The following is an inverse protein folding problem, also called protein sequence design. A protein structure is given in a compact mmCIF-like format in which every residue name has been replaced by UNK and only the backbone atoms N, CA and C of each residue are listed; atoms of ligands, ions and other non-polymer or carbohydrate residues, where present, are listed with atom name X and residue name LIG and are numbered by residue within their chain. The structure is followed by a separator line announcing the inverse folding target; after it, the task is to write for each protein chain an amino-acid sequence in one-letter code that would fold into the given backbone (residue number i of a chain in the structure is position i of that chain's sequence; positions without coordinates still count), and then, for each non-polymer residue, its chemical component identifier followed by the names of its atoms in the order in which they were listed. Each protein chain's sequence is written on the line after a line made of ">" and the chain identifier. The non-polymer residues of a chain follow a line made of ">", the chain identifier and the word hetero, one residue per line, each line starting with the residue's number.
data_IF_368102115273
#
_entry.id   IF_368102115273
#
_cell.length_a   1.000
_cell.length_b   1.000
_cell.length_c   1.000
_cell.angle_alpha   90.00
_cell.angle_beta   90.00
_cell.angle_gamma   90.00
#
_symmetry.space_group_name_H-M   'P 1'
#
loop_
_entity.id
_entity.type
_entity.pdbx_description
1 polymer ?
#
# COMPACT_ATOMS: atom_id res chain seq x y z
N UNK A 1 -16.63 -12.67 9.50
CA UNK A 1 -17.92 -12.90 10.07
C UNK A 1 -18.26 -14.83 9.55
N UNK A 2 -18.09 -14.91 8.33
CA UNK A 2 -18.07 -16.47 8.21
C UNK A 2 -17.40 -17.50 8.85
N UNK A 3 -16.04 -17.15 9.50
CA UNK A 3 -14.99 -18.01 10.73
C UNK A 3 -16.37 -17.76 11.70
N UNK A 4 -16.96 -16.80 12.29
CA UNK A 4 -17.04 -16.33 13.34
C UNK A 4 -18.48 -17.26 13.65
N UNK A 5 -19.11 -17.34 12.45
CA UNK A 5 -20.16 -18.39 12.72
C UNK A 5 -20.15 -19.71 12.79
N UNK A 6 -18.71 -20.03 12.40
CA UNK A 6 -17.91 -21.33 11.97
C UNK A 6 -17.91 -21.78 13.93
N UNK A 7 -17.42 -20.48 14.03
CA UNK A 7 -16.80 -20.59 15.50
C UNK A 7 -18.04 -21.14 16.97
N UNK A 8 -19.27 -20.94 16.30
CA UNK A 8 -20.37 -20.58 16.90
C UNK A 8 -21.15 -22.14 16.84
N UNK A 9 -21.05 -22.50 15.93
CA UNK A 9 -21.66 -23.52 15.27
C UNK A 9 -20.56 -24.68 15.97
N UNK A 10 -19.72 -24.91 15.80
CA UNK A 10 -18.24 -25.53 16.69
C UNK A 10 -18.77 -26.12 18.15
N UNK A 11 -19.22 -25.10 18.43
CA UNK A 11 -19.49 -24.96 20.26
C UNK A 11 -20.48 -25.28 20.54
N UNK A 12 -21.50 -25.21 19.80
CA UNK A 12 -22.91 -25.65 19.72
C UNK A 12 -22.83 -27.34 19.71
N UNK A 13 -22.00 -27.70 18.54
CA UNK A 13 -21.59 -29.41 18.77
C UNK A 13 -20.60 -29.67 19.52
N UNK A 14 -20.41 -29.17 20.87
CA UNK A 14 -19.59 -29.76 21.49
C UNK A 14 -18.19 -29.90 20.92
N UNK A 15 -17.46 -29.11 19.77
CA UNK A 15 -16.30 -29.75 19.38
C UNK A 15 -15.17 -28.97 19.63
N UNK A 16 -14.42 -30.41 20.16
CA UNK A 16 -13.27 -29.42 21.01
C UNK A 16 -12.18 -28.18 20.43
N UNK A 17 -12.01 -26.76 20.73
CA UNK A 17 -11.44 -25.66 19.97
C UNK A 17 -9.74 -26.24 19.25
N UNK A 18 -9.75 -25.56 18.40
CA UNK A 18 -8.20 -25.64 17.89
C UNK A 18 -7.54 -24.47 18.11
N UNK A 19 -6.72 -24.09 17.68
CA UNK A 19 -5.26 -22.99 18.18
C UNK A 19 -6.22 -21.43 18.13
N UNK A 20 -5.90 -20.68 19.06
CA UNK A 20 -6.34 -19.66 19.21
C UNK A 20 -8.36 -19.37 19.78
N UNK A 21 -8.50 -20.68 19.39
CA UNK A 21 -10.23 -21.18 19.88
C UNK A 21 -10.82 -21.46 18.79
N UNK A 22 -10.26 -21.03 17.56
CA UNK A 22 -11.24 -21.29 16.10
C UNK A 22 -11.66 -22.91 16.29
N UNK A 23 -12.21 -22.85 15.66
CA UNK A 23 -12.88 -24.42 14.90
C UNK A 23 -12.09 -25.32 14.41
N UNK A 24 -12.01 -26.63 14.37
CA UNK A 24 -11.22 -27.48 14.20
C UNK A 24 -10.99 -27.80 12.30
N UNK A 25 -12.37 -27.69 12.08
CA UNK A 25 -12.78 -27.55 10.64
C UNK A 25 -12.86 -26.36 9.46
N UNK A 26 -12.20 -25.14 10.28
CA UNK A 26 -12.07 -23.92 9.98
C UNK A 26 -11.47 -23.80 8.43
N UNK A 27 -9.85 -24.57 8.29
CA UNK A 27 -9.40 -24.84 6.72
C UNK A 27 -10.51 -25.66 5.92
N UNK A 28 -11.33 -26.74 6.48
CA UNK A 28 -12.29 -27.15 5.46
C UNK A 28 -13.56 -26.28 5.06
N UNK A 29 -13.90 -25.75 5.71
CA UNK A 29 -15.05 -25.02 5.54
C UNK A 29 -14.68 -23.79 4.75
N UNK A 30 -13.45 -22.95 4.72
CA UNK A 30 -13.05 -21.87 3.96
C UNK A 30 -12.41 -22.44 3.25
N UNK A 31 -12.16 -23.51 2.57
CA UNK A 31 -11.70 -24.40 1.35
C UNK A 31 -13.34 -24.27 0.52
N UNK A 32 -14.19 -25.08 1.29
CA UNK A 32 -15.66 -25.28 0.77
C UNK A 32 -16.36 -24.16 0.06
N UNK A 33 -15.94 -23.14 0.76
CA UNK A 33 -16.74 -21.72 0.61
C UNK A 33 -15.79 -21.20 -0.68
N UNK A 34 -14.25 -21.21 -0.85
CA UNK A 34 -13.44 -20.51 -1.54
C UNK A 34 -13.69 -21.46 -3.29
N UNK A 35 -13.68 -22.80 -3.33
CA UNK A 35 -13.61 -23.25 -4.12
C UNK A 35 -14.53 -23.35 -5.11
N UNK A 36 -15.99 -22.52 -4.01
CA UNK A 36 -16.90 -22.30 -5.07
C UNK A 36 -16.70 -20.64 -6.09
N UNK A 37 -15.89 -19.98 -5.63
CA UNK A 37 -15.50 -18.82 -6.91
C UNK A 37 -14.14 -19.50 -7.52
N UNK A 38 -14.83 -19.98 -8.89
CA UNK A 38 -13.96 -20.77 -9.95
C UNK A 38 -14.57 -19.59 -11.31
N UNK A 39 -13.82 -20.40 -12.43
CA UNK A 39 -13.80 -20.39 -13.60
C UNK A 39 -14.40 -21.49 -14.44
N UNK A 40 -15.74 -21.57 -15.18
CA UNK A 40 -16.25 -22.44 -15.83
C UNK A 40 -16.31 -22.26 -17.45
N UNK A 41 -16.39 -23.12 -17.94
CA UNK A 41 -16.60 -23.25 -19.65
C UNK A 41 -17.43 -21.69 -20.09
N UNK A 42 -18.44 -21.26 -19.26
CA UNK A 42 -19.66 -20.67 -19.52
C UNK A 42 -19.45 -19.18 -18.75
N UNK A 43 -18.49 -19.21 -17.77
CA UNK A 43 -18.45 -17.65 -17.33
C UNK A 43 -17.65 -18.02 -16.02
N UNK A 44 -17.65 -16.72 -15.12
CA UNK A 44 -16.48 -16.97 -14.35
C UNK A 44 -16.96 -15.82 -12.97
N UNK A 45 -16.80 -16.20 -11.83
CA UNK A 45 -16.89 -15.58 -10.70
C UNK A 45 -15.71 -14.84 -9.96
N UNK A 46 -15.39 -13.49 -10.54
CA UNK A 46 -14.65 -12.15 -9.64
C UNK A 46 -15.04 -11.96 -8.45
N UNK A 47 -14.32 -12.51 -7.24
CA UNK A 47 -14.52 -12.12 -6.17
C UNK A 47 -14.05 -10.66 -5.15
N UNK A 48 -14.49 -10.12 -4.52
CA UNK A 48 -13.68 -8.77 -3.63
C UNK A 48 -13.95 -9.09 -2.33
N UNK A 49 -13.59 -9.41 -1.04
CA UNK A 49 -13.85 -10.16 -0.03
C UNK A 49 -13.34 -9.13 1.14
N UNK A 50 -14.07 -8.37 2.07
CA UNK A 50 -13.34 -7.68 3.33
C UNK A 50 -13.29 -8.86 4.19
N UNK A 51 -11.84 -8.69 4.71
CA UNK A 51 -11.25 -9.71 5.95
C UNK A 51 -11.24 -8.82 6.86
N UNK A 52 -11.48 -9.21 8.28
CA UNK A 52 -11.02 -8.61 9.37
C UNK A 52 -9.47 -9.42 10.13
N UNK A 53 -8.76 -8.44 10.26
CA UNK A 53 -7.45 -9.30 11.47
C UNK A 53 -7.82 -8.93 12.34
N UNK A 54 -8.08 -9.71 13.63
CA UNK A 54 -7.92 -9.48 14.47
C UNK A 54 -6.43 -9.04 15.26
N UNK A 55 -6.63 -7.68 16.23
CA UNK A 55 -5.54 -6.96 16.82
C UNK A 55 -4.46 -6.80 15.92
N UNK A 56 -4.87 -6.92 14.49
CA UNK A 56 -3.65 -6.72 12.91
C UNK A 56 -2.65 -7.47 12.92
N UNK A 57 -2.90 -8.62 13.62
CA UNK A 57 -2.10 -9.96 13.52
C UNK A 57 -2.56 -10.88 12.02
N UNK A 58 -2.15 -10.29 10.74
CA UNK A 58 -1.96 -11.35 10.41
C UNK A 58 -1.55 -12.43 10.02
N UNK A 59 -1.31 -13.30 11.14
CA UNK A 59 -0.74 -14.41 11.40
C UNK A 59 -1.47 -15.40 12.16
N UNK A 60 -2.73 -14.63 12.60
CA UNK A 60 -4.29 -15.18 13.24
C UNK A 60 -4.56 -16.39 12.05
N UNK A 61 -5.01 -17.75 12.46
CA UNK A 61 -5.28 -18.64 12.03
C UNK A 61 -6.34 -18.59 11.23
N UNK A 62 -7.36 -17.27 11.24
CA UNK A 62 -8.78 -16.52 10.51
C UNK A 62 -8.40 -16.02 8.88
N UNK A 63 -7.26 -15.18 9.08
CA UNK A 63 -6.77 -14.10 7.89
C UNK A 63 -5.68 -15.27 7.20
N UNK A 64 -4.96 -15.70 8.23
CA UNK A 64 -4.16 -16.67 7.20
C UNK A 64 -4.54 -17.88 6.46
N UNK A 65 -5.61 -18.43 6.85
CA UNK A 65 -6.08 -19.65 6.13
C UNK A 65 -6.99 -18.42 4.87
N UNK A 66 -7.53 -18.11 5.57
CA UNK A 66 -8.43 -16.83 3.63
C UNK A 66 -7.18 -16.67 3.26
N UNK A 67 -5.99 -16.12 2.95
CA UNK A 67 -5.04 -15.68 2.00
C UNK A 67 -4.35 -16.28 2.07
N UNK A 68 -4.73 -17.76 1.98
CA UNK A 68 -3.87 -18.82 0.99
C UNK A 68 -4.90 -18.99 0.02
N UNK A 69 -6.00 -18.87 -0.03
CA UNK A 69 -7.32 -18.62 -1.17
C UNK A 69 -7.03 -17.83 -2.02
N UNK A 70 -7.09 -16.85 -1.77
CA UNK A 70 -7.03 -15.51 -2.72
C UNK A 70 -5.59 -15.12 -3.65
N UNK A 71 -5.91 -14.43 -4.62
CA UNK A 71 -5.24 -14.21 -5.84
C UNK A 71 -4.41 -13.20 -5.74
N UNK A 72 -4.96 -12.11 -5.18
CA UNK A 72 -4.54 -10.80 -4.68
C UNK A 72 -4.56 -10.00 -3.30
N UNK A 73 -3.72 -9.92 -2.65
CA UNK A 73 -4.28 -9.33 -0.89
C UNK A 73 -4.23 -7.58 -1.45
N UNK A 74 -5.15 -7.04 -0.79
CA UNK A 74 -4.65 -5.37 -0.34
C UNK A 74 -4.39 -5.33 1.27
N UNK A 75 -3.72 -5.02 1.86
CA UNK A 75 -3.70 -4.93 3.24
C UNK A 75 -3.38 -3.78 3.75
N UNK A 76 -4.83 -2.57 4.44
CA UNK A 76 -4.63 -1.60 5.48
C UNK A 76 -4.05 -1.67 6.25
N UNK A 77 -3.26 -1.00 6.42
CA UNK A 77 -1.43 -0.35 7.88
C UNK A 77 -2.21 0.88 9.00
N UNK A 78 -2.41 0.47 9.96
CA UNK A 78 -2.52 1.70 10.72
C UNK A 78 -1.18 2.78 10.93
N UNK A 79 -0.30 1.67 10.49
CA UNK A 79 0.85 2.20 10.91
C UNK A 79 0.97 3.49 9.64
N UNK A 80 0.78 3.25 8.27
CA UNK A 80 0.84 3.78 7.41
C UNK A 80 -0.29 5.10 7.53
N UNK A 81 -1.34 4.69 7.88
CA UNK A 81 -2.58 5.77 8.37
C UNK A 81 -2.02 6.87 9.02
N UNK A 82 -1.23 6.62 10.15
CA UNK A 82 -0.60 7.48 11.01
C UNK A 82 0.52 8.32 10.70
N UNK A 83 0.71 7.60 9.65
CA UNK A 83 2.41 8.87 8.64
C UNK A 83 0.86 9.81 7.77
N UNK A 84 -0.44 9.84 7.86
CA UNK A 84 -1.64 10.41 7.20
C UNK A 84 -1.22 10.18 5.64
N UNK A 85 -0.84 9.03 5.42
CA UNK A 85 -0.94 8.91 3.55
C UNK A 85 -2.43 7.67 3.88
N UNK A 86 -3.09 8.63 2.79
CA UNK A 86 -4.78 7.40 2.45
C UNK A 86 -4.95 7.40 0.64
N UNK A 87 -5.35 6.52 0.42
CA UNK A 87 -5.66 5.00 1.01
C UNK A 87 -4.37 4.35 1.83
N UNK A 88 -4.39 4.10 3.01
CA UNK A 88 -3.32 3.24 3.97
C UNK A 88 -3.14 2.17 3.89
N UNK A 89 -2.81 1.87 2.44
CA UNK A 89 -2.23 0.92 1.71
C UNK A 89 -0.96 -0.13 2.15
N UNK A 90 -0.52 -0.37 2.48
CA UNK A 90 0.89 -1.36 2.39
C UNK A 90 1.44 -1.80 1.61
N UNK A 91 1.82 -1.27 0.75
CA UNK A 91 2.38 -1.91 -0.56
C UNK A 91 3.71 -3.10 -0.64
N UNK A 92 4.37 -3.24 0.61
CA UNK A 92 4.98 -3.98 0.85
C UNK A 92 4.45 -5.79 1.44
N UNK A 93 3.53 -5.48 2.29
CA UNK A 93 2.67 -6.60 2.28
C UNK A 93 1.02 -6.83 1.71
N UNK A 94 0.96 -5.87 0.65
CA UNK A 94 -0.31 -6.56 -0.20
C UNK A 94 0.65 -7.18 -1.60
N UNK A 95 -0.15 -8.09 -1.94
CA UNK A 95 0.52 -8.74 -2.98
C UNK A 95 -0.33 -9.16 -4.28
N UNK A 96 0.06 -9.71 -5.40
CA UNK A 96 -0.76 -9.96 -6.67
C UNK A 96 -0.11 -11.05 -7.11
N UNK A 97 -0.93 -12.27 -7.46
CA UNK A 97 0.14 -13.25 -8.45
C UNK A 97 -0.17 -12.60 -10.03
N UNK A 98 -1.00 -11.74 -10.59
CA UNK A 98 -1.02 -11.10 -11.59
C UNK A 98 0.00 -10.99 -11.79
N UNK A 99 0.94 -9.96 -10.78
CA UNK A 99 2.07 -9.38 -10.79
C UNK A 99 3.21 -10.19 -11.27
N UNK A 100 3.11 -10.63 -12.84
CA UNK A 100 4.31 -11.55 -13.57
C UNK A 100 4.58 -10.74 -14.40
N UNK A 101 5.42 -10.42 -15.27
CA UNK A 101 5.80 -9.79 -16.59
C UNK A 101 5.53 -10.66 -17.90
N UNK A 102 4.76 -11.67 -17.61
CA UNK A 102 3.91 -12.20 -18.79
C UNK A 102 2.41 -11.81 -18.84
N UNK A 103 2.58 -11.50 -17.93
CA UNK A 103 0.54 -10.43 -17.53
C UNK A 103 0.75 -9.43 -17.62
N UNK A 104 1.66 -8.15 -17.07
CA UNK A 104 1.69 -7.39 -16.86
C UNK A 104 2.66 -6.18 -17.89
N UNK A 105 3.14 -7.02 -18.11
CA UNK A 105 4.71 -6.95 -19.26
C UNK A 105 5.42 -6.25 -18.10
N UNK A 106 6.71 -6.53 -19.34
CA UNK A 106 8.07 -5.93 -17.87
C UNK A 106 8.41 -4.54 -17.31
N UNK A 107 7.66 -3.56 -18.31
CA UNK A 107 7.46 -2.18 -17.37
C UNK A 107 7.08 -2.07 -16.03
N UNK A 108 5.83 -2.58 -16.44
CA UNK A 108 4.52 -2.53 -15.11
C UNK A 108 5.75 -2.98 -14.06
N UNK A 109 6.18 -4.77 -14.40
CA UNK A 109 6.79 -5.37 -13.37
C UNK A 109 8.09 -4.74 -12.86
N UNK A 110 9.21 -4.26 -13.42
CA UNK A 110 10.36 -3.48 -12.49
C UNK A 110 9.59 -2.69 -12.07
N UNK A 111 8.77 -1.73 -12.52
CA UNK A 111 8.93 -0.39 -11.28
C UNK A 111 7.65 -0.75 -10.43
N UNK A 112 7.40 -1.92 -10.62
CA UNK A 112 6.05 -2.48 -9.07
C UNK A 112 7.82 -2.98 -8.41
N UNK A 113 8.50 -3.79 -8.67
CA UNK A 113 9.58 -4.49 -8.22
C UNK A 113 10.64 -2.92 -7.60
N UNK A 114 10.84 -2.56 -8.34
CA UNK A 114 11.47 -1.17 -8.30
C UNK A 114 11.24 -0.44 -6.85
N UNK A 115 9.57 0.31 -6.98
CA UNK A 115 9.36 0.67 -5.75
C UNK A 115 9.52 -0.22 -4.66
N UNK A 116 8.57 -1.72 -4.13
CA UNK A 116 9.19 -2.19 -3.30
C UNK A 116 10.32 -2.49 -2.70
N UNK A 117 11.27 -2.52 -3.56
CA UNK A 117 12.83 -2.40 -3.37
C UNK A 117 12.87 -0.76 -2.50
N UNK A 118 13.26 0.01 -3.15
CA UNK A 118 13.52 0.93 -2.34
C UNK A 118 12.59 1.61 -0.71
N UNK A 119 11.20 0.98 -0.78
CA UNK A 119 10.21 1.31 0.17
C UNK A 119 10.90 0.08 1.17
N UNK A 120 11.47 -0.93 0.88
CA UNK A 120 11.83 -2.61 1.71
C UNK A 120 13.34 -1.46 2.14
N UNK A 121 14.13 -1.08 1.60
CA UNK A 121 15.38 -0.89 2.38
C UNK A 121 15.18 0.42 3.11
N UNK A 122 14.27 1.55 2.57
CA UNK A 122 14.20 2.80 3.20
C UNK A 122 13.57 2.08 4.58
N UNK A 123 12.98 0.95 4.96
CA UNK A 123 12.29 0.63 6.45
C UNK A 123 13.50 0.23 6.96
N UNK A 124 14.59 -0.79 6.33
CA UNK A 124 15.63 -1.10 7.20
C UNK A 124 16.89 -0.46 7.54
N UNK A 125 16.58 0.95 6.77
CA UNK A 125 17.55 2.60 6.98
C UNK A 125 16.65 3.49 8.33
N UNK A 126 15.00 2.98 8.48
CA UNK A 126 14.49 4.20 9.22
C UNK A 126 15.33 4.01 10.85
N UNK A 127 15.78 2.56 11.21
CA UNK A 127 16.02 2.13 12.48
C UNK A 127 17.29 3.23 12.96
N UNK A 128 18.57 3.13 11.66
CA UNK A 128 20.05 3.79 11.66
C UNK A 128 19.96 5.09 11.70
N UNK A 129 18.40 5.73 11.09
CA UNK A 129 18.07 6.90 10.89
C UNK A 129 18.17 8.23 12.11
N UNK A 130 17.01 6.96 12.41
CA UNK A 130 16.39 7.18 14.12
C UNK A 130 17.93 7.55 15.33
N UNK A 131 18.64 6.74 15.06
CA UNK A 131 19.60 6.61 15.92
C UNK A 131 20.83 7.60 15.73
N UNK A 132 21.39 7.21 14.69
CA UNK A 132 22.39 8.16 14.15
C UNK A 132 22.44 9.34 13.30
N UNK A 133 21.08 9.69 12.65
CA UNK A 133 20.79 10.86 11.89
C UNK A 133 21.29 10.49 10.53
N UNK A 134 20.43 11.04 9.66
CA UNK A 134 20.75 11.06 7.91
C UNK A 134 22.14 11.42 7.39
N UNK A 135 22.92 12.31 8.60
CA UNK A 135 24.53 12.68 8.01
C UNK A 135 25.39 11.46 8.24
N UNK A 136 25.21 10.07 8.62
CA UNK A 136 26.15 9.16 8.84
C UNK A 136 25.79 8.34 7.59
N UNK A 137 24.43 8.35 6.54
CA UNK A 137 24.74 7.58 5.42
C UNK A 137 25.47 8.16 4.15
N UNK A 138 26.00 6.55 3.11
CA UNK A 138 26.21 6.81 2.26
C UNK A 138 25.24 7.87 1.40
N UNK A 139 26.21 9.04 0.58
CA UNK A 139 25.55 9.59 -0.96
C UNK A 139 24.04 8.89 -1.48
N UNK A 140 24.61 7.41 -1.83
CA UNK A 140 23.60 6.65 -2.51
C UNK A 140 22.56 6.01 -1.47
N UNK A 141 22.59 5.82 -0.17
CA UNK A 141 20.97 5.84 0.59
C UNK A 141 20.50 6.93 1.06
N UNK A 142 21.82 7.85 0.82
CA UNK A 142 19.96 9.43 1.11
C UNK A 142 19.24 9.32 -0.11
N UNK A 143 19.90 9.31 -1.06
CA UNK A 143 19.26 9.61 -2.76
C UNK A 143 18.23 8.12 -2.50
N UNK A 144 18.27 7.48 -2.26
CA UNK A 144 17.32 6.38 -2.27
C UNK A 144 16.41 6.44 -1.40
N UNK A 145 17.05 7.03 0.29
CA UNK A 145 16.02 7.70 1.20
C UNK A 145 15.11 8.90 0.92
N UNK A 146 15.79 9.62 0.05
CA UNK A 146 14.64 10.92 -0.34
C UNK A 146 13.59 10.02 -1.69
N UNK A 147 14.29 9.64 -2.26
CA UNK A 147 13.26 8.79 -3.05
C UNK A 147 12.27 7.97 -2.99
N UNK A 148 12.70 6.94 -1.86
CA UNK A 148 11.28 5.86 -1.19
C UNK A 148 10.53 7.41 -0.45
N UNK A 149 11.01 8.50 0.10
CA UNK A 149 9.98 9.08 1.01
C UNK A 149 8.86 9.93 -0.25
N UNK A 150 10.23 10.12 -1.48
CA UNK A 150 8.72 10.94 -2.11
C UNK A 150 7.51 10.19 -2.83
N UNK A 151 7.84 8.40 -3.41
CA UNK A 151 7.35 7.53 -3.67
C UNK A 151 5.99 7.09 -2.79
N UNK A 152 6.45 7.17 -1.20
CA UNK A 152 5.14 6.76 -0.50
C UNK A 152 4.44 8.06 -0.30
N UNK A 153 4.74 9.11 -0.07
CA UNK A 153 3.97 9.76 -0.28
C UNK A 153 3.55 10.18 -1.19
N UNK A 154 3.70 9.69 -2.59
CA UNK A 154 3.02 9.72 -4.24
C UNK A 154 1.78 8.85 -4.02
N UNK A 155 1.76 8.09 -3.31
CA UNK A 155 1.00 6.78 -2.62
C UNK A 155 -0.11 7.10 -2.11
N UNK A 156 0.09 8.41 -1.59
CA UNK A 156 -1.20 9.32 -1.31
C UNK A 156 -2.38 9.87 -2.03
N UNK A 157 -3.31 9.69 -2.61
CA UNK A 157 -4.08 10.24 -2.98
C UNK A 157 -5.78 10.88 -2.96
N UNK A 158 -6.02 11.50 -3.37
CA UNK A 158 -7.72 11.80 -2.91
C UNK A 158 -8.41 10.91 -4.05
N UNK A 159 -9.44 10.52 -3.07
CA UNK A 159 -9.94 9.31 -3.24
C UNK A 159 -11.71 9.73 -3.14
N UNK A 160 -12.59 9.28 -4.14
CA UNK A 160 -14.20 9.90 -3.84
C UNK A 160 -14.57 8.98 -2.59
N UNK A 161 -14.49 8.36 -2.49
CA UNK A 161 -15.07 8.26 -0.75
C UNK A 161 -14.86 8.95 0.73
N UNK A 162 -13.46 9.28 0.65
CA UNK A 162 -13.38 10.46 1.22
C UNK A 162 -13.15 11.70 1.22
N UNK A 163 -14.02 12.18 -0.20
CA UNK A 163 -14.56 13.89 -0.47
C UNK A 163 -15.18 14.12 0.55
N UNK A 164 -16.60 13.76 0.99
CA UNK A 164 -17.24 14.30 2.37
C UNK A 164 -16.14 14.61 3.85
N UNK A 165 -15.04 13.74 3.91
CA UNK A 165 -14.73 14.13 4.99
C UNK A 165 -13.17 15.29 4.89
N UNK A 166 -12.52 14.78 3.94
CA UNK A 166 -11.42 15.96 3.20
C UNK A 166 -11.62 17.19 2.68
N UNK A 167 -12.76 17.39 2.24
CA UNK A 167 -13.44 18.44 1.42
C UNK A 167 -13.06 18.24 0.19
N UNK A 168 -12.13 17.75 -0.31
CA UNK A 168 -10.93 17.63 -1.30
C UNK A 168 -11.53 16.51 -3.02
N UNK A 169 -12.00 16.97 -3.96
CA UNK A 169 -12.57 15.64 -4.88
C UNK A 169 -11.36 14.68 -5.29
N UNK A 170 -12.27 13.61 -5.28
CA UNK A 170 -11.11 12.04 -5.57
C UNK A 170 -11.18 12.43 -7.04
N UNK A 171 -9.69 11.60 -7.31
CA UNK A 171 -9.07 11.74 -8.90
C UNK A 171 -8.91 10.38 -8.76
N UNK A 172 -9.27 10.39 -10.43
CA UNK A 172 -8.99 8.89 -11.25
C UNK A 172 -7.04 8.96 -11.44
N UNK A 173 -6.91 7.87 -11.37
CA UNK A 173 -5.20 8.10 -11.93
C UNK A 173 -5.57 6.71 -13.17
N UNK A 174 -5.11 7.00 -14.44
CA UNK A 174 -4.80 5.43 -15.00
C UNK A 174 -3.69 4.81 -14.60
N UNK A 175 -3.60 3.38 -14.88
CA UNK A 175 -2.50 2.54 -14.88
C UNK A 175 -1.43 2.99 -15.80
N UNK A 176 -1.02 3.28 -17.04
CA UNK A 176 0.14 4.00 -17.44
C UNK A 176 0.33 5.22 -16.96
N UNK A 177 -0.28 6.43 -16.54
CA UNK A 177 -0.07 7.46 -15.78
C UNK A 177 0.99 7.35 -14.58
N UNK A 178 0.87 5.95 -13.64
CA UNK A 178 1.03 5.69 -12.34
C UNK A 178 2.00 4.87 -12.83
N UNK A 179 2.47 4.28 -13.63
CA UNK A 179 3.71 3.87 -13.86
C UNK A 179 4.51 4.38 -14.83
N UNK A 180 4.19 5.23 -15.53
CA UNK A 180 5.04 6.28 -16.07
C UNK A 180 5.30 7.45 -14.61
N UNK A 181 4.89 7.52 -13.93
CA UNK A 181 5.14 8.24 -12.45
C UNK A 181 6.14 8.09 -11.58
N UNK A 182 6.04 7.05 -11.20
CA UNK A 182 6.65 5.83 -10.62
C UNK A 182 7.98 5.34 -11.04
N UNK A 183 8.07 5.09 -12.62
CA UNK A 183 9.41 5.08 -13.46
C UNK A 183 10.05 6.51 -13.42
N UNK A 184 9.49 7.42 -13.64
CA UNK A 184 10.02 8.71 -13.12
C UNK A 184 10.70 9.01 -12.14
N UNK A 185 10.04 8.53 -11.15
CA UNK A 185 10.40 8.67 -9.42
C UNK A 185 11.97 7.41 -9.40
N UNK A 186 11.73 6.83 -10.17
CA UNK A 186 12.50 5.31 -9.97
C UNK A 186 14.00 6.32 -10.35
N UNK A 187 14.15 6.69 -11.58
CA UNK A 187 15.16 7.25 -12.02
C UNK A 187 15.54 8.23 -11.69
N UNK A 188 14.82 8.83 -10.77
CA UNK A 188 15.63 10.40 -10.33
C UNK A 188 14.96 11.80 -11.04
N UNK A 189 14.23 11.20 -11.82
CA UNK A 189 13.63 12.42 -12.52
C UNK A 189 13.19 13.61 -12.01
N UNK A 190 12.59 13.39 -10.68
CA UNK A 190 12.05 14.43 -10.11
C UNK A 190 12.60 14.58 -8.39
N UNK A 191 14.32 14.75 -8.78
CA UNK A 191 14.73 14.53 -7.39
C UNK A 191 15.12 16.01 -6.93
N UNK A 192 14.97 16.84 -7.68
CA UNK A 192 14.73 18.43 -7.72
C UNK A 192 13.58 18.96 -6.60
N UNK A 193 12.39 17.83 -6.88
CA UNK A 193 11.22 18.58 -6.42
C UNK A 193 11.66 18.30 -4.90
N UNK A 194 10.64 18.68 -3.96
CA UNK A 194 10.24 18.88 -2.49
C UNK A 194 8.99 17.74 -2.41
N UNK A 195 9.48 16.89 -1.45
CA UNK A 195 8.67 15.62 -1.11
C UNK A 195 7.64 16.14 -0.64
N UNK A 196 7.15 17.42 -0.23
CA UNK A 196 5.37 17.75 -0.21
C UNK A 196 4.72 17.86 -1.58
N UNK A 197 5.38 17.99 -2.69
CA UNK A 197 4.66 18.18 -3.80
C UNK A 197 4.06 17.09 -3.89
N UNK A 198 4.56 16.14 -3.69
CA UNK A 198 4.00 14.61 -4.07
C UNK A 198 2.90 14.53 -2.54
N UNK A 199 2.47 14.50 -2.18
CA UNK A 199 1.35 14.45 -1.35
C UNK A 199 0.11 15.02 -1.38
N UNK A 200 -0.94 14.07 -1.49
CA UNK A 200 -2.51 13.60 -2.18
C UNK A 200 -2.05 14.38 -3.20
N UNK A 201 -1.60 14.01 -4.58
CA UNK A 201 -1.71 14.77 -5.50
C UNK A 201 -2.26 13.32 -6.46
N UNK A 202 -2.93 13.28 -7.58
CA UNK A 202 -3.58 12.46 -8.76
C UNK A 202 -1.87 12.13 -9.70
N UNK A 203 -1.79 12.66 -10.63
CA UNK A 203 -0.47 12.58 -11.42
C UNK A 203 0.54 13.11 -11.01
N UNK A 204 1.67 12.93 -11.74
CA UNK A 204 2.62 13.27 -11.37
C UNK A 204 2.94 14.95 -12.13
N UNK A 205 2.38 15.15 -13.22
CA UNK A 205 2.63 16.66 -13.47
C UNK A 205 1.26 17.48 -12.49
N UNK A 206 0.52 16.90 -11.54
CA UNK A 206 -0.02 17.92 -10.44
C UNK A 206 0.96 18.00 -9.60
N UNK A 207 2.11 17.15 -9.21
CA UNK A 207 3.00 17.22 -8.21
C UNK A 207 3.77 18.14 -8.90
N UNK A 208 4.27 18.13 -9.76
CA UNK A 208 5.47 18.98 -10.71
C UNK A 208 4.56 20.72 -10.50
N UNK A 209 3.13 20.68 -10.90
CA UNK A 209 2.68 21.98 -10.95
C UNK A 209 2.32 22.64 -9.32
N UNK A 210 2.21 21.80 -8.13
CA UNK A 210 2.15 21.78 -6.61
C UNK A 210 3.69 22.14 -6.06
N UNK A 211 4.77 22.28 -6.74
CA UNK A 211 6.61 22.18 -6.58
C UNK A 211 6.58 23.64 -6.65
N UNK A 212 6.00 24.15 -7.95
CA UNK A 212 6.09 26.20 -7.97
C UNK A 212 5.33 26.44 -6.83
N UNK A 213 4.27 25.84 -6.60
CA UNK A 213 3.72 26.75 -5.55
C UNK A 213 4.67 26.41 -4.18
N UNK A 214 5.04 25.44 -3.30
CA UNK A 214 5.63 25.16 -2.96
C UNK A 214 7.06 25.89 -2.58
N UNK A 215 7.62 25.99 -3.96
CA UNK A 215 9.01 26.84 -4.13
C UNK A 215 8.76 28.50 -3.65
N UNK A 216 7.24 28.79 -4.02
CA UNK A 216 7.34 30.66 -3.94
C UNK A 216 6.73 30.34 -2.37
N UNK A 217 6.50 29.69 -1.23
CA UNK A 217 6.63 29.75 0.04
C UNK A 217 7.81 29.44 0.79
N UNK A 218 8.54 29.49 0.56
CA UNK A 218 9.63 28.40 0.98
C UNK A 218 11.14 29.78 0.62
N UNK A 219 10.52 30.70 -0.46
CA UNK A 219 11.72 31.43 -0.80
C UNK A 219 11.55 32.47 0.47
N UNK A 220 12.48 33.48 0.39
CA UNK A 220 12.51 34.49 1.29
C UNK A 220 11.98 35.43 1.05
N UNK A 221 10.80 36.05 1.81
CA UNK A 221 10.42 37.22 1.88
C UNK A 221 10.88 38.61 1.39
N UNK A 222 10.70 39.26 0.33
CA UNK A 222 11.52 40.33 -0.50
C UNK A 222 12.00 41.58 0.99
N UNK A 223 10.65 41.13 2.27
CA UNK A 223 11.17 41.69 3.56
C UNK A 223 12.09 41.36 4.43
N UNK A 224 12.50 39.91 4.48
CA UNK A 224 13.64 39.56 5.05
C UNK A 224 14.85 39.78 4.29
N UNK A 225 15.04 40.43 3.47
CA UNK A 225 16.75 40.73 2.74
C UNK A 225 17.14 42.60 3.40
N UNK A 226 16.67 42.83 4.49
CA UNK A 226 16.81 44.24 4.65
C UNK A 226 17.15 44.20 6.28
N UNK A 227 18.28 43.74 6.90
CA UNK A 227 18.61 43.14 8.36
C UNK A 227 20.32 43.26 8.04
#
# INVERSE_FOLDING_TARGET
>A
RYTLAGVEVSALLGRMPSAVGYQPTLAEEMGALQERITSTKTGSITSIQAVYVPADDLTDPSPATTFAHLDATVVLSRQISELGIYPAVDPLDSTSRQLDPFVVGDDHYEVAQGVQKILQRYNELKDIIAILGMDELSEEDKGLVARARKAQRFLSQPFFVAEIFTGTPGKYVSLEDTIKAFKGILNGDYDHLPEQAFYMVGTIEEAVEKAKTCLLYTSPSPRDVHL
#
